data_IF_747017581048
#
_entry.id   IF_747017581048
#
_cell.length_a   1.000
_cell.length_b   1.000
_cell.length_c   1.000
_cell.angle_alpha   90.00
_cell.angle_beta   90.00
_cell.angle_gamma   90.00
#
_symmetry.space_group_name_H-M   'P 1'
#
loop_
_entity.id
_entity.type
_entity.pdbx_description
1 polymer ?
#
# COMPACT_ATOMS: atom_id res chain seq x y z
N UNK A 1 18.12 21.83 1.39
CA UNK A 1 16.69 22.08 0.60
C UNK A 1 15.82 22.21 1.76
N UNK A 2 14.31 23.26 0.91
CA UNK A 2 13.20 23.30 1.90
C UNK A 2 12.93 21.86 2.43
N UNK A 3 12.42 21.77 3.74
CA UNK A 3 11.83 20.60 4.90
C UNK A 3 10.37 20.54 3.85
N UNK A 4 9.37 21.16 3.41
CA UNK A 4 8.19 20.19 2.48
C UNK A 4 9.08 19.65 1.32
N UNK A 5 10.26 19.63 1.30
CA UNK A 5 10.10 19.10 -0.37
C UNK A 5 10.92 17.46 0.10
N UNK A 6 11.66 17.57 0.98
CA UNK A 6 11.69 16.46 1.35
C UNK A 6 10.65 15.33 2.50
N UNK A 7 10.21 16.56 2.79
CA UNK A 7 8.37 15.65 2.78
C UNK A 7 8.12 14.56 1.80
N UNK A 8 7.50 15.73 0.77
CA UNK A 8 6.70 14.93 -0.38
C UNK A 8 7.18 14.02 -1.06
N UNK A 9 9.04 14.44 -1.26
CA UNK A 9 9.40 12.91 -2.14
C UNK A 9 9.57 11.92 -0.97
N UNK A 10 9.44 12.09 0.36
CA UNK A 10 9.70 11.00 0.92
C UNK A 10 8.23 10.33 1.50
N UNK A 11 6.61 10.99 0.98
CA UNK A 11 5.59 10.17 0.58
C UNK A 11 5.16 9.82 -0.64
N UNK A 12 5.80 10.73 -1.75
CA UNK A 12 5.64 9.84 -2.72
C UNK A 12 6.68 8.53 -2.96
N UNK A 13 8.01 8.62 -2.08
CA UNK A 13 8.62 7.46 -2.69
C UNK A 13 7.89 6.13 -1.89
N UNK A 14 7.58 6.24 -0.32
CA UNK A 14 6.34 5.65 0.58
C UNK A 14 5.29 4.89 -0.23
N UNK A 15 4.56 6.17 -1.04
CA UNK A 15 3.43 5.42 -1.86
C UNK A 15 4.03 5.06 -3.17
N UNK A 16 4.77 5.17 -4.00
CA UNK A 16 5.57 3.98 -4.54
C UNK A 16 5.99 3.02 -4.31
N UNK A 17 6.89 2.72 -3.16
CA UNK A 17 6.73 1.56 -2.13
C UNK A 17 5.47 0.87 -2.03
N UNK A 18 4.63 1.17 -1.54
CA UNK A 18 3.89 0.75 -0.99
C UNK A 18 3.04 0.24 -3.06
N UNK A 19 2.36 1.04 -3.85
CA UNK A 19 2.12 -0.24 -5.04
C UNK A 19 2.74 -0.86 -5.55
N UNK A 20 4.17 -0.83 -5.31
CA UNK A 20 4.53 -2.00 -6.42
C UNK A 20 4.63 -2.79 -5.60
N UNK A 21 4.91 -2.59 -4.07
CA UNK A 21 4.82 -4.11 -3.09
C UNK A 21 3.62 -4.93 -3.21
N UNK A 22 1.97 -3.54 -3.15
CA UNK A 22 0.63 -4.51 -3.53
C UNK A 22 0.62 -5.16 -5.13
N UNK A 23 1.21 -4.57 -5.88
CA UNK A 23 1.65 -5.17 -7.50
C UNK A 23 2.55 -6.72 -7.33
N UNK A 24 3.13 -6.56 -6.37
CA UNK A 24 4.40 -7.54 -6.34
C UNK A 24 3.56 -9.01 -5.72
N UNK A 25 2.66 -8.64 -4.86
CA UNK A 25 2.09 -9.51 -3.91
C UNK A 25 0.86 -9.99 -3.97
N UNK A 26 -0.44 -8.75 -4.79
CA UNK A 26 -1.36 -9.02 -5.47
C UNK A 26 -1.68 -9.26 -6.59
N UNK A 27 -0.70 -9.14 -7.61
CA UNK A 27 -0.42 -8.96 -8.71
C UNK A 27 -0.51 -10.38 -9.50
N UNK A 28 -0.95 -11.19 -10.22
CA UNK A 28 -0.93 -12.70 -10.92
C UNK A 28 0.11 -12.16 -12.19
N UNK A 29 0.66 -11.39 -12.26
CA UNK A 29 1.20 -10.66 -13.18
C UNK A 29 2.98 -11.43 -12.90
N UNK A 30 2.70 -11.09 -11.50
CA UNK A 30 4.50 -11.33 -10.72
C UNK A 30 4.47 -12.86 -10.26
N UNK A 31 3.15 -13.83 -10.43
CA UNK A 31 3.54 -15.05 -10.03
C UNK A 31 4.37 -15.80 -10.63
N UNK A 32 4.34 -16.44 -12.01
CA UNK A 32 5.45 -16.83 -12.56
C UNK A 32 6.80 -16.49 -12.26
N UNK A 33 7.63 -14.98 -11.85
CA UNK A 33 8.80 -14.76 -11.30
C UNK A 33 8.72 -15.24 -10.19
N UNK A 34 7.27 -15.09 -8.71
CA UNK A 34 7.67 -15.86 -7.63
C UNK A 34 7.66 -17.28 -7.67
N UNK A 35 7.15 -17.85 -8.73
CA UNK A 35 7.40 -19.53 -8.32
C UNK A 35 8.63 -19.75 -9.21
N UNK A 36 9.39 -18.86 -10.08
CA UNK A 36 10.49 -19.22 -10.28
C UNK A 36 11.81 -18.79 -8.73
N UNK A 37 11.32 -17.64 -8.32
CA UNK A 37 12.40 -17.45 -7.19
C UNK A 37 12.25 -18.78 -5.92
N UNK A 38 10.66 -19.13 -5.58
CA UNK A 38 10.71 -20.15 -4.89
C UNK A 38 11.41 -21.35 -5.42
N UNK A 39 11.31 -21.67 -6.63
CA UNK A 39 12.22 -23.32 -7.03
C UNK A 39 13.37 -22.74 -6.75
N UNK A 40 14.57 -22.00 -6.74
CA UNK A 40 15.91 -21.41 -6.49
C UNK A 40 16.06 -21.69 -5.25
N UNK A 41 15.53 -21.55 -4.12
CA UNK A 41 15.79 -21.79 -2.74
C UNK A 41 14.71 -21.77 -1.38
N UNK A 42 14.76 -22.43 -0.60
CA UNK A 42 13.53 -22.43 0.80
C UNK A 42 13.70 -21.03 1.22
N UNK A 43 14.68 -20.39 1.59
CA UNK A 43 14.85 -19.25 2.05
C UNK A 43 14.22 -17.40 1.08
N UNK A 44 14.54 -18.06 -0.40
CA UNK A 44 13.54 -17.54 -1.09
C UNK A 44 12.05 -17.30 -1.15
N UNK A 45 11.49 -18.55 -1.22
CA UNK A 45 10.23 -19.08 -1.03
C UNK A 45 9.47 -18.24 0.56
N UNK A 46 10.22 -18.39 0.88
CA UNK A 46 9.54 -17.71 2.74
C UNK A 46 9.68 -16.23 2.15
N UNK A 47 11.01 -15.66 1.33
CA UNK A 47 10.88 -14.17 1.64
C UNK A 47 9.42 -13.86 0.45
N UNK A 48 9.42 -14.44 -0.47
CA UNK A 48 8.34 -14.12 -1.38
C UNK A 48 6.81 -13.96 -1.11
N UNK A 49 6.70 -15.10 0.10
CA UNK A 49 5.31 -15.38 0.55
C UNK A 49 5.87 -14.52 2.11
N UNK A 50 5.99 -14.06 2.33
CA UNK A 50 6.83 -12.63 3.49
C UNK A 50 6.41 -11.42 3.41
N UNK A 51 5.03 -10.71 2.98
CA UNK A 51 4.88 -9.88 2.49
C UNK A 51 5.64 -8.13 2.97
N UNK A 52 6.06 -8.47 4.56
CA UNK A 52 6.86 -7.69 5.33
C UNK A 52 8.42 -7.65 4.66
N UNK A 53 8.73 -8.64 4.21
CA UNK A 53 10.07 -9.01 3.06
C UNK A 53 10.20 -7.96 2.13
N UNK A 54 9.33 -8.52 1.55
CA UNK A 54 9.07 -7.75 0.11
C UNK A 54 8.81 -6.00 0.42
N UNK A 55 7.64 -5.91 1.61
CA UNK A 55 7.56 -4.53 1.57
C UNK A 55 9.05 -3.47 2.29
N UNK A 56 9.94 -4.31 2.45
CA UNK A 56 11.30 -3.75 3.10
C UNK A 56 12.44 -3.56 2.20
N UNK A 57 12.20 -4.71 1.19
CA UNK A 57 13.31 -4.89 -0.01
C UNK A 57 13.29 -3.86 -0.93
N UNK A 58 11.59 -3.51 -1.06
CA UNK A 58 11.33 -2.92 -1.95
C UNK A 58 11.75 -1.05 -1.78
N UNK A 59 11.47 -0.85 -0.21
CA UNK A 59 11.96 0.54 0.02
C UNK A 59 13.45 0.69 0.28
N UNK A 60 14.37 -0.40 0.16
CA UNK A 60 15.37 -0.36 0.04
C UNK A 60 15.96 -0.44 -1.28
N UNK A 61 15.47 -0.80 -1.96
CA UNK A 61 15.72 -0.63 -3.68
C UNK A 61 15.35 0.60 -3.87
N UNK A 62 14.46 1.51 -3.82
CA UNK A 62 13.80 2.75 -3.61
C UNK A 62 14.49 3.86 -3.00
N UNK A 63 15.44 3.63 -2.06
CA UNK A 63 16.33 4.85 -1.44
C UNK A 63 17.86 4.29 -2.23
N UNK A 64 18.18 3.46 -2.73
CA UNK A 64 19.20 2.93 -3.28
C UNK A 64 18.91 3.23 -4.48
N UNK A 65 18.38 3.17 -5.32
CA UNK A 65 18.13 3.74 -6.56
C UNK A 65 17.87 5.64 -6.67
N UNK A 66 17.00 6.06 -6.13
CA UNK A 66 16.34 7.41 -5.91
C UNK A 66 17.64 8.49 -5.31
N UNK A 67 17.91 7.30 -4.21
CA UNK A 67 18.70 8.15 -3.37
C UNK A 67 18.33 9.78 -2.84
N UNK A 68 17.71 9.70 -2.13
CA UNK A 68 16.68 11.16 -1.91
C UNK A 68 17.52 12.01 -0.86
N UNK A 69 18.80 11.36 -0.35
CA UNK A 69 19.32 12.17 0.72
C UNK A 69 18.50 12.66 1.59
N UNK A 70 17.52 12.49 2.13
CA UNK A 70 16.24 12.90 3.11
C UNK A 70 16.73 12.99 4.56
N UNK A 71 17.72 12.58 4.87
CA UNK A 71 18.84 13.09 6.16
C UNK A 71 20.09 13.62 6.06
N UNK A 72 20.62 13.75 4.87
CA UNK A 72 21.79 14.22 4.46
C UNK A 72 21.40 15.92 4.12
N UNK A 73 20.18 16.18 3.78
CA UNK A 73 19.80 17.50 3.80
C UNK A 73 19.86 18.52 4.88
N UNK A 74 19.55 17.65 5.87
CA UNK A 74 18.98 18.63 7.33
C UNK A 74 19.79 18.76 8.35
N UNK A 75 21.09 18.01 8.01
CA UNK A 75 22.25 18.36 8.90
C UNK A 75 23.41 19.22 8.82
N UNK A 76 23.44 20.20 7.52
CA UNK A 76 24.27 20.77 7.52
C UNK A 76 25.64 21.10 7.90
N UNK A 77 26.31 19.68 7.65
CA UNK A 77 27.46 19.33 8.13
C UNK A 77 28.30 18.96 6.71
N UNK A 78 29.70 19.15 6.71
CA UNK A 78 30.61 18.36 5.48
C UNK A 78 30.12 17.16 5.19
N UNK A 79 30.46 16.38 4.54
CA UNK A 79 29.83 14.99 4.00
C UNK A 79 30.69 14.30 3.99
N UNK A 80 31.36 13.53 4.59
CA UNK A 80 32.53 12.16 4.85
C UNK A 80 31.90 11.05 4.28
N UNK A 81 32.64 10.44 3.94
CA UNK A 81 32.25 8.88 3.19
C UNK A 81 31.46 7.78 3.92
N UNK A 82 31.74 7.93 5.55
CA UNK A 82 31.21 7.11 6.66
C UNK A 82 29.17 7.99 6.90
N UNK A 83 29.54 8.84 6.62
CA UNK A 83 28.26 9.95 7.26
C UNK A 83 27.41 9.62 5.94
N UNK A 84 28.08 9.72 4.64
CA UNK A 84 26.80 9.33 3.47
C UNK A 84 26.45 7.98 3.57
N UNK A 85 27.16 6.44 4.05
CA UNK A 85 26.64 5.59 4.30
C UNK A 85 25.26 5.51 5.06
N UNK A 86 25.46 5.94 6.40
CA UNK A 86 24.53 5.98 7.61
C UNK A 86 23.23 6.78 7.55
N UNK A 87 24.02 7.96 6.05
CA UNK A 87 22.40 8.64 5.72
C UNK A 87 21.50 7.78 4.56
N UNK A 88 22.53 7.01 3.90
CA UNK A 88 22.16 6.14 2.84
C UNK A 88 20.99 4.91 3.52
N UNK A 89 21.43 4.75 4.69
CA UNK A 89 20.62 3.34 5.49
C UNK A 89 19.73 3.90 6.38
N UNK A 90 19.85 5.24 6.51
CA UNK A 90 19.12 6.13 7.39
C UNK A 90 17.16 6.36 6.29
N UNK A 91 17.93 7.07 5.00
CA UNK A 91 16.81 6.98 4.31
C UNK A 91 16.23 5.56 3.60
N UNK A 92 16.62 4.36 3.84
CA UNK A 92 16.68 3.30 3.44
C UNK A 92 15.02 2.67 4.52
N UNK A 93 15.79 2.84 5.95
CA UNK A 93 15.31 2.66 6.86
C UNK A 93 13.85 3.91 6.78
N UNK A 94 13.70 4.74 6.52
CA UNK A 94 12.31 5.90 6.76
C UNK A 94 11.67 5.33 5.15
N UNK A 95 12.10 5.22 4.31
CA UNK A 95 11.11 4.93 3.15
C UNK A 95 10.54 3.21 3.40
N UNK A 96 11.35 2.31 3.81
CA UNK A 96 10.85 0.85 4.28
C UNK A 96 9.36 1.73 5.37
N UNK A 97 9.56 2.02 6.33
CA UNK A 97 8.78 2.51 7.65
C UNK A 97 7.51 3.33 6.47
N UNK A 98 8.20 4.38 6.03
CA UNK A 98 6.94 5.14 5.06
C UNK A 98 5.59 3.78 4.45
N UNK A 99 6.68 2.97 4.06
CA UNK A 99 5.64 2.21 2.77
C UNK A 99 5.11 1.00 3.47
N UNK A 100 5.63 1.24 4.72
CA UNK A 100 4.71 -0.23 5.59
C UNK A 100 3.31 0.67 6.05
N UNK A 101 3.50 2.26 6.00
CA UNK A 101 2.66 3.04 7.13
C UNK A 101 2.02 3.50 6.15
N UNK A 102 1.79 3.47 5.17
CA UNK A 102 1.20 3.12 3.50
C UNK A 102 -0.26 2.37 3.43
N UNK A 103 0.31 1.43 3.51
CA UNK A 103 0.37 -0.16 3.20
C UNK A 103 -0.83 -0.14 5.01
N UNK A 104 -0.23 0.00 6.10
CA UNK A 104 -1.58 -0.19 7.32
C UNK A 104 -2.14 0.58 7.58
N UNK A 105 -2.27 1.99 6.78
CA UNK A 105 -3.26 2.71 6.76
C UNK A 105 -4.37 2.83 5.55
N UNK A 106 -3.50 2.70 4.63
CA UNK A 106 -5.05 2.01 3.31
C UNK A 106 -5.53 0.85 3.81
N UNK A 107 -4.97 -0.47 4.52
CA UNK A 107 -5.59 -1.71 5.01
C UNK A 107 -6.73 -1.27 6.07
N UNK A 108 -6.29 -0.15 6.81
CA UNK A 108 -7.20 -0.13 7.84
C UNK A 108 -8.48 1.27 7.21
N UNK A 109 -8.36 1.90 6.07
CA UNK A 109 -9.65 1.81 4.70
C UNK A 109 -10.32 0.94 4.40
N UNK A 110 -9.55 0.81 3.66
CA UNK A 110 -10.29 -1.30 3.24
C UNK A 110 -10.98 -1.79 4.46
N UNK A 111 -10.56 -2.18 5.25
CA UNK A 111 -11.59 -2.59 6.34
C UNK A 111 -12.67 -2.19 6.64
N UNK A 112 -12.72 -0.29 6.67
CA UNK A 112 -13.64 0.36 7.56
C UNK A 112 -14.70 0.45 6.02
N UNK A 113 -13.77 0.69 4.93
CA UNK A 113 -14.84 0.65 3.52
C UNK A 113 -15.58 -0.61 3.49
N UNK A 114 -15.30 -1.52 3.86
CA UNK A 114 -15.33 -3.31 3.59
C UNK A 114 -16.86 -3.15 4.72
N UNK A 115 -16.63 -3.14 6.28
CA UNK A 115 -17.67 -2.57 6.56
C UNK A 115 -18.71 -2.12 6.39
N UNK A 116 -18.50 -0.82 5.96
CA UNK A 116 -19.56 0.12 5.60
C UNK A 116 -20.34 -0.37 4.40
N UNK A 117 -19.52 -1.58 3.69
CA UNK A 117 -20.49 -2.08 2.38
C UNK A 117 -21.00 -3.22 3.00
N UNK A 118 -20.55 -3.94 3.31
CA UNK A 118 -21.02 -4.72 4.22
C UNK A 118 -22.82 -4.44 4.76
N UNK A 119 -22.68 -3.25 5.86
CA UNK A 119 -23.54 -2.55 6.63
C UNK A 119 -25.09 -2.30 5.22
N UNK A 120 -24.36 -1.44 4.44
CA UNK A 120 -25.43 -1.37 3.24
C UNK A 120 -25.77 -2.17 2.19
N UNK A 121 -25.60 -3.58 2.32
CA UNK A 121 -26.05 -4.44 1.82
C UNK A 121 -26.69 -5.35 2.79
N UNK A 122 -26.50 -5.18 4.01
CA UNK A 122 -27.43 -6.03 4.81
C UNK A 122 -28.74 -5.31 5.27
N UNK A 123 -28.82 -3.50 5.16
CA UNK A 123 -29.83 -2.78 4.99
C UNK A 123 -30.89 -3.35 3.85
N UNK A 124 -29.68 -3.23 2.71
CA UNK A 124 -30.95 -3.56 1.58
C UNK A 124 -31.82 -5.25 1.40
N UNK A 125 -30.81 -5.73 1.86
CA UNK A 125 -31.43 -7.44 2.04
C UNK A 125 -32.46 -7.03 3.07
N UNK A 126 -32.63 -7.01 4.52
CA UNK A 126 -33.48 -6.32 5.22
C UNK A 126 -34.84 -5.07 4.68
N UNK A 127 -34.75 -4.72 3.90
CA UNK A 127 -35.81 -3.70 3.19
C UNK A 127 -36.34 -4.89 2.21
N UNK A 128 -37.56 -5.68 2.68
CA UNK A 128 -38.29 -6.07 1.85
C UNK A 128 -38.77 -5.12 1.07
N UNK A 129 -39.01 -4.35 -0.12
CA UNK A 129 -39.52 -3.55 -0.82
C UNK A 129 -41.28 -4.12 -0.84
N UNK A 130 -41.76 -4.07 0.39
CA UNK A 130 -43.31 -3.91 -0.06
C UNK A 130 -43.90 -2.90 -0.98
N UNK A 131 -43.87 -3.03 -2.27
CA UNK A 131 -44.25 -2.38 -3.16
C UNK A 131 -45.83 -2.89 -3.19
N UNK A 132 -46.76 -1.84 -1.90
CA UNK A 132 -47.65 -1.53 -1.45
C UNK A 132 -48.33 -1.31 -3.50
N UNK A 133 -48.75 -2.60 -4.23
CA UNK A 133 -49.34 -2.23 -5.40
C UNK A 133 -50.72 -1.43 -5.01
N UNK A 134 -50.66 -0.23 -5.39
CA UNK A 134 -52.51 0.43 -5.18
C UNK A 134 -53.29 -0.82 -5.93
N UNK A 135 -54.37 -1.51 -5.35
CA UNK A 135 -55.15 -2.39 -5.73
C UNK A 135 -56.21 -0.87 -6.90
N UNK A 136 -56.39 -0.86 -7.65
CA UNK A 136 -57.30 -0.19 -8.98
C UNK A 136 -58.47 -0.72 -8.47
N UNK A 137 -59.58 0.48 -7.62
CA UNK A 137 -60.81 -0.10 -7.64
C UNK A 137 -61.37 -0.10 -9.06
N UNK A 138 -62.45 -1.17 -9.17
CA UNK A 138 -62.69 -1.50 -10.11
C UNK A 138 -63.20 -0.49 -11.13
N UNK A 139 -63.19 -0.85 -12.37
CA UNK A 139 -63.81 -0.16 -13.71
C UNK A 139 -65.33 -1.27 -13.90
N UNK A 140 -66.03 -1.29 -13.24
CA UNK A 140 -67.43 -1.73 -14.00
C UNK A 140 -67.67 -1.13 -14.82
N UNK A 141 -67.78 -0.99 -16.14
CA UNK A 141 -68.37 -0.89 -17.10
C UNK A 141 -69.07 -2.00 -18.14
N UNK A 142 -70.44 -2.12 -18.50
CA UNK A 142 -71.20 -2.46 -19.40
C UNK A 142 -71.05 -3.76 -20.04
#
# INVERSE_FOLDING_TARGET
>A
MSLGRAMLRFFFLAAIGHQLSCTFVEGGIFEPARRRLSTVHPRLDEFVHCRRCVETSVGIVLAAVYRPHLLADVDGRPPSLARNAVNAAGDAVLIALGTRLWNDLLGLLRREARIEQAEIEAVDDAAPIEIERPVLPGISRS
#
